data_IF_499618109116
#
_entry.id   IF_499618109116
#
_cell.length_a   1.000
_cell.length_b   1.000
_cell.length_c   1.000
_cell.angle_alpha   90.00
_cell.angle_beta   90.00
_cell.angle_gamma   90.00
#
_symmetry.space_group_name_H-M   'P 1'
#
loop_
_entity.id
_entity.type
_entity.pdbx_description
1 polymer ?
#
# COMPACT_ATOMS: atom_id res chain seq x y z
N UNK A 1 -9.78 16.20 15.28
CA UNK A 1 -10.25 15.51 14.31
C UNK A 1 -8.84 15.74 13.77
N UNK A 2 -8.29 14.50 12.97
CA UNK A 2 -7.07 14.60 12.52
C UNK A 2 -7.24 15.25 11.13
N UNK A 3 -6.57 16.04 10.59
CA UNK A 3 -7.54 16.69 9.07
C UNK A 3 -6.27 15.79 8.31
N UNK A 4 -7.16 15.04 7.11
CA UNK A 4 -6.45 14.41 6.14
C UNK A 4 -6.03 15.53 4.72
N UNK A 5 -5.05 15.43 4.05
CA UNK A 5 -3.89 15.13 4.05
C UNK A 5 -3.01 15.83 5.08
N UNK A 6 -2.04 15.05 5.55
CA UNK A 6 -0.82 15.66 6.07
C UNK A 6 0.22 15.51 5.52
N UNK A 7 0.95 16.28 5.79
CA UNK A 7 2.31 16.89 4.74
C UNK A 7 3.44 16.70 5.85
N UNK A 8 3.90 16.04 6.13
CA UNK A 8 5.70 15.87 7.01
C UNK A 8 7.12 15.78 6.01
N UNK A 9 8.12 16.97 6.69
CA UNK A 9 9.41 16.67 5.96
C UNK A 9 9.97 15.45 6.09
N UNK A 10 10.56 14.68 5.51
CA UNK A 10 11.36 13.50 5.73
C UNK A 10 12.93 13.82 5.01
N UNK A 11 13.83 14.40 5.55
CA UNK A 11 15.10 15.11 5.37
C UNK A 11 14.48 16.76 4.39
N UNK A 12 14.97 16.98 4.10
CA UNK A 12 15.97 17.95 3.16
C UNK A 12 15.08 17.52 1.82
N UNK A 13 15.09 16.48 1.36
CA UNK A 13 14.57 16.58 0.15
C UNK A 13 13.32 15.12 -0.75
N UNK A 14 12.51 14.89 0.96
CA UNK A 14 11.42 14.44 1.10
C UNK A 14 10.23 15.42 1.67
N UNK A 15 9.46 15.02 1.36
CA UNK A 15 7.42 15.29 1.25
C UNK A 15 6.96 13.98 1.67
N UNK A 16 6.86 13.89 2.92
CA UNK A 16 5.64 12.68 3.27
C UNK A 16 4.00 12.86 2.91
N UNK A 17 3.16 12.50 2.52
CA UNK A 17 1.84 13.00 2.28
C UNK A 17 1.15 11.96 2.65
N UNK A 18 0.32 11.86 3.74
CA UNK A 18 0.01 10.66 4.47
C UNK A 18 -1.74 10.91 3.97
N UNK A 19 -2.82 9.98 4.00
CA UNK A 19 -3.50 9.97 3.71
C UNK A 19 -4.82 9.46 4.68
N UNK A 20 -4.07 8.89 5.84
CA UNK A 20 -4.78 8.13 6.80
C UNK A 20 -3.67 7.80 7.52
N UNK A 21 -4.26 7.12 8.82
CA UNK A 21 -3.49 6.29 10.11
C UNK A 21 -4.08 4.77 9.82
N UNK A 22 -4.79 4.00 8.52
CA UNK A 22 -5.06 2.51 8.62
C UNK A 22 -4.72 2.02 7.57
N UNK A 23 -4.50 0.90 7.18
CA UNK A 23 -4.70 0.10 6.01
C UNK A 23 -6.21 0.29 5.53
N UNK A 24 -6.46 0.87 4.53
CA UNK A 24 -7.85 0.77 4.16
C UNK A 24 -7.63 0.89 2.55
N UNK A 25 -8.81 0.18 1.80
CA UNK A 25 -9.08 -0.33 0.69
C UNK A 25 -9.64 1.79 0.34
N UNK A 26 -10.21 2.44 0.22
CA UNK A 26 -10.24 3.43 0.02
C UNK A 26 -9.64 4.89 0.27
N UNK A 27 -8.30 4.76 1.56
CA UNK A 27 -6.86 5.35 1.48
C UNK A 27 -6.07 4.64 0.19
N UNK A 28 -6.58 3.77 -0.08
CA UNK A 28 -5.16 2.97 -1.12
C UNK A 28 -5.76 2.97 -2.73
N UNK A 29 -6.93 3.80 -2.67
CA UNK A 29 -7.75 3.62 -4.25
C UNK A 29 -7.24 5.31 -4.40
N UNK A 30 -7.35 5.95 -3.73
CA UNK A 30 -6.97 7.45 -3.35
C UNK A 30 -5.85 7.57 -3.82
N UNK A 31 -5.17 6.90 -2.91
CA UNK A 31 -3.08 6.95 -3.23
C UNK A 31 -3.28 6.23 -5.20
N UNK A 32 -3.53 5.61 -5.56
CA UNK A 32 -3.60 5.00 -6.67
C UNK A 32 -3.94 6.45 -7.39
N UNK A 33 -4.90 6.96 -7.47
CA UNK A 33 -5.40 8.32 -8.22
C UNK A 33 -4.63 9.36 -8.24
N UNK A 34 -3.64 9.55 -7.14
CA UNK A 34 -2.89 10.60 -6.64
C UNK A 34 -1.67 10.15 -7.50
N UNK A 35 -1.21 8.97 -7.75
CA UNK A 35 -0.11 8.20 -8.63
C UNK A 35 -0.21 8.00 -9.55
N UNK A 36 -1.69 8.52 -10.28
CA UNK A 36 -1.70 7.95 -11.76
C UNK A 36 -1.60 9.20 -12.25
N UNK A 37 -2.18 10.71 -11.55
CA UNK A 37 -2.31 11.87 -11.80
C UNK A 37 -0.68 12.25 -11.84
N UNK A 38 -0.16 11.95 -10.65
CA UNK A 38 1.86 12.61 -10.76
C UNK A 38 2.35 12.05 -12.17
N UNK A 39 1.72 10.69 -12.15
CA UNK A 39 2.98 10.18 -13.34
C UNK A 39 2.56 10.57 -15.02
N UNK A 40 1.53 11.08 -14.97
CA UNK A 40 0.80 11.58 -15.99
C UNK A 40 1.33 13.23 -16.40
N UNK A 41 1.16 13.92 -15.06
CA UNK A 41 1.24 15.05 -14.94
C UNK A 41 2.52 15.87 -14.01
N UNK A 42 3.93 15.16 -14.43
CA UNK A 42 4.81 15.55 -13.27
C UNK A 42 4.98 17.34 -12.78
N UNK A 43 5.31 17.20 -11.72
CA UNK A 43 5.46 18.14 -10.65
C UNK A 43 6.53 18.95 -11.29
N UNK A 44 7.01 20.31 -11.28
CA UNK A 44 8.23 20.91 -11.12
C UNK A 44 8.76 20.51 -10.41
N UNK A 45 10.33 20.37 -10.74
CA UNK A 45 11.35 20.02 -9.70
C UNK A 45 11.04 18.56 -8.84
N UNK A 46 9.92 17.78 -8.97
CA UNK A 46 10.03 16.06 -8.52
C UNK A 46 11.01 15.53 -8.97
N UNK A 47 11.32 14.41 -8.53
CA UNK A 47 12.37 13.97 -8.46
C UNK A 47 11.55 12.07 -9.15
N UNK A 48 11.12 11.83 -7.66
CA UNK A 48 10.65 10.94 -7.61
C UNK A 48 9.28 10.49 -6.75
N UNK A 49 8.24 9.87 -7.44
CA UNK A 49 7.25 9.58 -6.52
C UNK A 49 6.92 7.94 -6.04
N UNK A 50 7.24 7.73 -4.70
CA UNK A 50 6.65 6.52 -3.98
C UNK A 50 5.33 5.84 -3.68
N UNK A 51 4.80 5.00 -3.92
CA UNK A 51 3.45 5.76 -3.14
C UNK A 51 3.34 3.96 -2.29
N UNK A 52 2.94 4.40 -1.07
CA UNK A 52 2.47 3.02 -0.26
C UNK A 52 1.37 2.92 -0.11
N UNK A 53 0.83 2.28 1.26
CA UNK A 53 -0.44 1.52 1.44
C UNK A 53 -1.23 2.72 2.03
N UNK A 54 -0.87 3.78 2.57
CA UNK A 54 -1.86 5.03 3.05
C UNK A 54 -1.24 6.29 2.77
N UNK A 55 0.13 6.53 2.04
CA UNK A 55 1.26 7.47 1.91
C UNK A 55 1.57 7.60 0.77
N UNK A 56 1.90 9.15 0.27
CA UNK A 56 2.96 9.21 -1.01
C UNK A 56 4.23 9.84 -0.37
N UNK A 57 5.23 9.54 -0.22
CA UNK A 57 6.44 9.92 -0.71
C UNK A 57 7.11 10.43 -2.08
N UNK A 58 7.13 11.93 -2.06
CA UNK A 58 7.78 12.67 -2.83
C UNK A 58 8.87 13.16 -2.31
N UNK A 59 10.06 12.52 -3.48
CA UNK A 59 11.37 13.36 -3.82
C UNK A 59 11.78 14.56 -4.59
N UNK A 60 11.85 15.66 -4.25
CA UNK A 60 12.13 16.62 -4.81
C UNK A 60 13.45 17.55 -5.15
N UNK A 61 13.98 18.25 -5.90
CA UNK A 61 15.01 19.18 -5.57
C UNK A 61 14.77 20.44 -5.37
N UNK A 62 15.17 21.06 -3.98
CA UNK A 62 14.86 22.20 -3.30
C UNK A 62 15.40 23.54 -3.87
N UNK A 63 15.57 23.34 -5.12
CA UNK A 63 16.00 24.29 -6.24
C UNK A 63 15.70 24.82 -6.84
N UNK A 64 14.43 24.04 -7.16
CA UNK A 64 13.58 24.11 -8.46
C UNK A 64 11.90 24.19 -7.98
N UNK A 65 11.86 23.47 -6.52
CA UNK A 65 10.86 23.78 -5.79
C UNK A 65 10.60 23.69 -4.69
N UNK A 66 9.56 24.31 -3.76
CA UNK A 66 9.33 23.83 -2.11
C UNK A 66 8.25 23.33 -1.79
N UNK A 67 8.50 23.04 -0.20
CA UNK A 67 7.64 22.08 0.32
C UNK A 67 6.02 22.68 0.31
N UNK A 68 6.15 24.03 0.05
CA UNK A 68 5.01 25.14 0.33
C UNK A 68 4.06 24.95 -0.75
N UNK A 69 5.18 25.08 -2.08
CA UNK A 69 4.44 24.80 -3.13
C UNK A 69 4.01 23.54 -3.66
N UNK A 70 4.51 22.32 -2.94
CA UNK A 70 4.05 20.80 -3.60
C UNK A 70 2.69 20.51 -2.80
N UNK A 71 2.93 20.89 -1.74
CA UNK A 71 1.51 20.80 -0.70
C UNK A 71 0.25 21.77 -1.64
N UNK A 72 0.43 22.45 -1.96
CA UNK A 72 -0.96 23.42 -3.15
C UNK A 72 -1.23 22.50 -4.01
N UNK A 73 0.51 22.01 -4.65
CA UNK A 73 -0.57 21.48 -5.53
C UNK A 73 -1.30 19.98 -5.71
N UNK A 74 -0.30 19.64 -4.90
CA UNK A 74 -1.47 18.35 -4.45
C UNK A 74 -2.70 18.25 -3.34
N UNK A 75 -2.80 19.79 -3.24
CA UNK A 75 -4.29 19.88 -2.53
C UNK A 75 -4.80 19.60 -3.59
N UNK A 76 -4.79 20.99 -4.71
CA UNK A 76 -5.16 21.22 -6.27
C UNK A 76 -5.28 19.72 -6.61
N UNK A 77 -4.95 18.62 -6.88
CA UNK A 77 -5.12 17.41 -7.15
C UNK A 77 -6.09 16.57 -6.59
N UNK A 78 -6.26 16.83 -5.21
CA UNK A 78 -7.01 16.63 -3.99
C UNK A 78 -8.51 16.67 -4.86
N UNK A 79 -8.93 18.17 -5.33
CA UNK A 79 -10.15 18.39 -5.64
C UNK A 79 -10.54 17.25 -7.13
N UNK A 80 -9.82 16.93 -7.88
CA UNK A 80 -9.94 16.59 -8.98
C UNK A 80 -9.61 14.74 -9.19
N UNK A 81 -9.42 14.01 -7.91
CA UNK A 81 -9.58 13.03 -7.65
C UNK A 81 -10.84 12.31 -8.62
N UNK A 82 -12.11 12.59 -8.42
CA UNK A 82 -13.19 11.98 -8.91
C UNK A 82 -13.28 12.14 -10.28
N UNK A 83 -12.14 12.69 -11.20
CA UNK A 83 -12.32 12.55 -12.95
C UNK A 83 -11.01 11.69 -13.42
N UNK A 84 -10.73 10.56 -12.01
CA UNK A 84 -9.33 9.67 -12.32
C UNK A 84 -10.47 8.61 -11.93
N UNK A 85 -10.10 7.49 -13.56
CA UNK A 85 -10.44 6.16 -13.64
C UNK A 85 -8.75 5.53 -13.48
N UNK A 86 -9.19 5.14 -11.66
CA UNK A 86 -8.06 3.71 -11.58
C UNK A 86 -8.68 2.66 -12.56
N UNK A 87 -7.65 1.62 -13.36
CA UNK A 87 -7.37 0.95 -14.14
C UNK A 87 -8.13 -0.46 -13.06
N UNK A 88 -9.08 -1.27 -14.14
CA UNK A 88 -9.34 -2.31 -12.79
C UNK A 88 -8.04 -3.36 -12.37
N UNK A 89 -8.04 -3.62 -11.40
CA UNK A 89 -6.99 -4.51 -11.21
C UNK A 89 -7.01 -5.91 -11.52
N UNK A 90 -5.65 -6.87 -12.37
CA UNK A 90 -5.64 -7.62 -12.46
C UNK A 90 -5.25 -8.73 -11.59
N UNK A 91 -6.05 -10.03 -11.65
CA UNK A 91 -5.72 -11.29 -10.64
C UNK A 91 -4.99 -12.09 -11.24
N UNK A 92 -4.10 -12.48 -10.64
CA UNK A 92 -3.01 -13.82 -10.80
C UNK A 92 -3.43 -15.22 -9.71
N UNK A 93 -3.19 -15.95 -9.94
CA UNK A 93 -3.17 -17.15 -9.29
C UNK A 93 -1.78 -17.54 -9.17
N UNK A 94 -1.45 -17.43 -7.73
CA UNK A 94 -0.26 -18.02 -7.46
C UNK A 94 -0.17 -19.37 -7.08
N UNK A 95 0.40 -20.51 -7.47
CA UNK A 95 0.18 -21.34 -6.94
C UNK A 95 1.49 -21.77 -5.48
N UNK A 96 1.20 -22.31 -4.17
CA UNK A 96 1.78 -21.91 -3.14
C UNK A 96 1.94 -23.84 -2.39
N UNK A 97 2.83 -24.44 -2.01
CA UNK A 97 3.36 -25.44 -1.41
C UNK A 97 2.81 -25.30 0.41
N UNK A 98 2.37 -26.11 0.64
CA UNK A 98 2.46 -25.90 2.22
C UNK A 98 2.94 -26.90 3.13
N UNK A 99 3.54 -26.94 4.38
CA UNK A 99 3.78 -27.90 4.82
C UNK A 99 5.05 -28.62 4.89
N UNK A 100 5.62 -29.35 5.24
CA UNK A 100 6.98 -30.17 5.21
C UNK A 100 7.95 -28.70 5.61
N UNK A 101 9.37 -28.86 4.47
CA UNK A 101 10.52 -28.10 4.52
C UNK A 101 9.93 -26.20 3.90
N UNK A 102 8.49 -26.12 3.17
CA UNK A 102 8.22 -25.10 2.56
C UNK A 102 7.33 -24.70 3.31
N UNK A 103 6.86 -25.17 4.76
CA UNK A 103 6.06 -24.13 5.49
C UNK A 103 5.70 -25.06 6.72
N UNK A 104 7.06 -25.29 7.45
CA UNK A 104 7.09 -25.60 8.73
C UNK A 104 6.25 -25.17 10.15
N UNK A 105 5.90 -23.85 9.85
CA UNK A 105 5.01 -23.58 10.79
C UNK A 105 3.56 -23.51 10.47
N UNK A 106 2.93 -24.33 9.47
CA UNK A 106 1.38 -24.89 9.46
C UNK A 106 1.06 -25.26 10.52
N UNK A 107 1.71 -26.09 11.31
CA UNK A 107 1.26 -26.65 12.67
C UNK A 107 1.39 -25.94 13.23
N UNK A 108 1.96 -25.12 13.57
CA UNK A 108 1.69 -23.93 14.80
C UNK A 108 0.28 -22.76 14.41
N UNK A 109 0.24 -22.97 13.37
CA UNK A 109 -0.74 -21.84 12.51
C UNK A 109 -2.15 -22.67 12.94
N UNK A 110 -2.56 -23.66 12.40
CA UNK A 110 -3.60 -24.49 12.95
C UNK A 110 -3.96 -24.71 14.33
N UNK A 111 -2.70 -25.04 15.08
CA UNK A 111 -2.71 -25.38 16.80
C UNK A 111 -3.44 -23.95 16.93
N UNK A 112 -2.55 -22.79 17.10
CA UNK A 112 -2.67 -21.94 17.43
C UNK A 112 -4.26 -21.60 17.31
N UNK A 113 -5.03 -21.56 15.81
CA UNK A 113 -6.05 -20.67 15.67
C UNK A 113 -7.34 -21.85 16.25
N UNK A 114 -6.87 -23.50 16.74
CA UNK A 114 -7.65 -24.52 16.67
C UNK A 114 -8.32 -24.83 15.66
N UNK A 115 -7.80 -24.66 14.74
CA UNK A 115 -7.66 -25.67 13.34
C UNK A 115 -7.17 -26.82 13.09
N UNK A 116 -7.56 -27.48 12.05
CA UNK A 116 -6.70 -28.00 11.35
C UNK A 116 -5.59 -27.66 10.15
N UNK A 117 -4.84 -28.36 9.94
CA UNK A 117 -3.55 -27.95 8.58
C UNK A 117 -4.48 -27.72 7.41
N UNK A 118 -5.36 -28.70 7.17
CA UNK A 118 -6.37 -28.24 5.77
C UNK A 118 -7.23 -27.31 5.34
N UNK A 119 -7.71 -27.04 7.11
CA UNK A 119 -8.62 -25.91 7.51
C UNK A 119 -7.81 -24.74 7.31
N UNK A 120 -6.35 -24.33 7.47
CA UNK A 120 -5.67 -23.44 7.47
C UNK A 120 -5.12 -23.16 5.92
N UNK A 121 -5.68 -24.31 5.10
CA UNK A 121 -4.99 -24.37 3.54
C UNK A 121 -6.08 -23.39 3.10
N UNK A 122 -7.41 -24.45 3.18
CA UNK A 122 -8.87 -23.75 2.48
C UNK A 122 -9.12 -22.51 2.76
N UNK A 123 -8.80 -21.76 3.84
CA UNK A 123 -8.94 -20.51 4.33
C UNK A 123 -8.03 -19.50 3.62
N UNK A 124 -6.53 -20.28 3.49
CA UNK A 124 -5.63 -19.16 2.93
C UNK A 124 -6.21 -19.21 1.05
N UNK A 125 -6.07 -20.49 1.02
CA UNK A 125 -6.14 -20.51 -0.44
C UNK A 125 -7.90 -19.83 -1.27
N UNK A 126 -8.73 -19.91 -0.35
CA UNK A 126 -10.43 -18.98 -1.11
C UNK A 126 -10.41 -17.88 -0.49
N UNK A 127 -9.55 -17.02 -0.27
CA UNK A 127 -9.02 -15.61 0.13
C UNK A 127 -8.47 -15.27 -1.40
N UNK A 128 -8.91 -13.71 -1.90
CA UNK A 128 -8.34 -13.26 -2.43
C UNK A 128 -7.66 -11.74 -1.73
N UNK A 129 -6.38 -11.52 -2.83
CA UNK A 129 -5.75 -10.56 -1.18
C UNK A 129 -5.25 -9.34 -2.51
N UNK A 130 -5.16 -8.57 -1.60
CA UNK A 130 -5.09 -7.51 -3.04
C UNK A 130 -3.50 -6.71 -2.93
N UNK A 131 -2.57 -6.88 -3.62
CA UNK A 131 -1.27 -5.88 -3.25
C UNK A 131 -1.29 -4.42 -3.28
N UNK A 132 -0.86 -3.86 -1.91
CA UNK A 132 -0.81 -2.52 -1.42
C UNK A 132 -0.02 -1.79 -1.99
N UNK A 133 1.08 -2.33 -2.21
CA UNK A 133 2.51 -1.84 -2.45
C UNK A 133 3.86 -2.52 -2.72
N UNK A 134 4.90 -2.56 -3.34
CA UNK A 134 5.63 -3.34 -3.35
C UNK A 134 6.74 -2.86 -2.30
N UNK A 135 7.35 -3.63 -1.72
CA UNK A 135 8.50 -3.14 -1.00
C UNK A 135 9.99 -3.23 -1.60
N UNK A 136 10.88 -3.15 -0.87
CA UNK A 136 12.06 -3.70 -1.49
C UNK A 136 11.93 -4.79 -2.16
N UNK A 137 12.67 -4.84 -3.50
CA UNK A 137 13.48 -5.82 -4.32
C UNK A 137 11.80 -6.36 -5.01
N UNK A 138 10.82 -5.88 -4.81
CA UNK A 138 9.84 -6.22 -5.38
C UNK A 138 8.49 -6.59 -3.98
N UNK A 139 8.66 -7.35 -3.16
CA UNK A 139 8.29 -7.93 -2.03
C UNK A 139 6.69 -7.46 -1.91
N UNK A 140 5.71 -7.66 -2.26
CA UNK A 140 4.43 -7.45 -2.46
C UNK A 140 3.84 -7.83 -0.97
N UNK A 141 3.81 -6.12 -0.63
CA UNK A 141 2.41 -6.21 0.78
C UNK A 141 1.00 -6.37 0.35
N UNK A 142 0.87 -7.27 1.10
CA UNK A 142 -0.37 -8.19 0.90
C UNK A 142 -1.77 -7.50 1.67
N UNK A 143 -2.76 -7.76 1.37
CA UNK A 143 -4.16 -7.22 2.37
C UNK A 143 -4.71 -8.06 2.19
N UNK A 144 -5.94 -8.88 3.02
CA UNK A 144 -6.70 -9.27 2.38
C UNK A 144 -6.75 -10.90 3.56
N UNK A 145 -5.88 -11.08 4.21
CA UNK A 145 -5.60 -12.18 5.05
C UNK A 145 -6.84 -12.73 5.88
N UNK A 146 -7.38 -13.75 6.08
CA UNK A 146 -8.95 -13.95 7.05
C UNK A 146 -8.14 -13.90 8.48
N UNK A 147 -9.07 -12.91 9.47
CA UNK A 147 -8.53 -12.79 11.11
C UNK A 147 -8.53 -14.68 11.25
N UNK A 148 -9.15 -15.39 10.65
CA UNK A 148 -9.56 -16.95 11.44
C UNK A 148 -8.20 -17.33 11.23
N UNK A 149 -7.09 -16.82 10.81
CA UNK A 149 -5.47 -17.74 10.69
C UNK A 149 -4.32 -16.52 10.91
N UNK A 150 -4.77 -15.23 11.90
CA UNK A 150 -3.85 -14.92 12.29
C UNK A 150 -3.10 -15.41 13.61
N UNK A 151 -1.90 -15.61 13.50
CA UNK A 151 -0.98 -15.93 14.32
C UNK A 151 0.34 -14.53 14.48
N UNK A 152 0.58 -14.59 15.85
CA UNK A 152 1.66 -13.65 16.08
C UNK A 152 2.77 -13.64 15.47
N UNK A 153 3.71 -13.26 15.11
CA UNK A 153 5.25 -13.48 14.73
C UNK A 153 5.91 -14.10 15.94
N UNK A 154 6.55 -15.73 15.33
CA UNK A 154 7.67 -16.39 16.25
C UNK A 154 8.64 -15.48 16.36
#
# INVERSE_FOLDING_TARGET
>A
MNKWPRFLCTGDLGLLVEFGDKIDLEIHQKIRKFFIILDRTPLEGVIEVVPAYRSILIIYDPLKTSMERLQKEILSIEERLEEVKVPTPETLEIPVVYGGDYGPELDFVAQHNRLTPEEVIEIHTSGTYLVYTLGPSGFPMLGGLSKKIFTPRL
#
